data_IF_367321892568
#
_entry.id   IF_367321892568
#
_cell.length_a   1.000
_cell.length_b   1.000
_cell.length_c   1.000
_cell.angle_alpha   90.00
_cell.angle_beta   90.00
_cell.angle_gamma   90.00
#
_symmetry.space_group_name_H-M   'P 1'
#
loop_
_entity.id
_entity.type
_entity.pdbx_description
1 polymer ?
#
# COMPACT_ATOMS: atom_id res chain seq x y z
N UNK A 1 -23.70 -0.91 39.33
CA UNK A 1 -24.58 -0.30 38.83
C UNK A 1 -25.97 -0.13 39.44
N UNK A 2 -26.71 0.91 39.58
CA UNK A 2 -27.92 0.86 40.41
C UNK A 2 -28.88 -0.53 40.68
N UNK A 3 -28.94 -1.00 39.57
CA UNK A 3 -29.81 -2.01 39.44
C UNK A 3 -29.08 -3.21 39.39
N UNK A 4 -27.74 -3.55 39.80
CA UNK A 4 -26.61 -4.63 39.73
C UNK A 4 -26.88 -5.30 38.42
N UNK A 5 -27.45 -5.11 37.26
CA UNK A 5 -27.84 -5.80 36.09
C UNK A 5 -26.07 -5.80 35.42
N UNK A 6 -25.51 -6.86 35.25
CA UNK A 6 -24.61 -6.80 34.72
C UNK A 6 -24.22 -7.01 33.15
N UNK A 7 -25.06 -7.67 32.52
CA UNK A 7 -25.47 -7.70 30.39
C UNK A 7 -27.22 -7.22 30.78
N UNK A 8 -27.31 -6.88 29.64
CA UNK A 8 -28.51 -6.86 28.53
C UNK A 8 -28.36 -7.37 27.44
N UNK A 9 -29.44 -8.35 27.21
CA UNK A 9 -29.75 -9.35 25.99
C UNK A 9 -30.92 -9.02 25.27
N UNK A 10 -30.81 -8.45 23.53
CA UNK A 10 -31.99 -8.16 22.99
C UNK A 10 -32.08 -9.46 21.80
N UNK A 11 -32.43 -10.35 21.83
CA UNK A 11 -32.88 -11.65 21.19
C UNK A 11 -34.18 -11.57 20.41
N UNK A 12 -33.85 -11.31 18.71
CA UNK A 12 -34.86 -11.63 17.94
C UNK A 12 -34.30 -13.13 17.10
N UNK A 13 -36.07 -13.42 17.33
CA UNK A 13 -36.10 -15.27 16.66
C UNK A 13 -34.96 -15.86 17.31
N UNK A 14 -35.10 -16.34 18.44
CA UNK A 14 -34.48 -16.87 19.75
C UNK A 14 -34.57 -18.70 18.72
N UNK A 15 -33.24 -19.31 18.34
CA UNK A 15 -33.11 -20.70 17.67
C UNK A 15 -33.66 -20.44 16.33
N UNK A 16 -33.85 -19.70 15.70
CA UNK A 16 -34.17 -19.24 14.30
C UNK A 16 -33.43 -20.71 13.28
N UNK A 17 -32.32 -20.76 13.24
CA UNK A 17 -31.73 -21.81 12.42
C UNK A 17 -31.55 -22.81 13.24
N UNK A 18 -32.24 -23.15 14.14
CA UNK A 18 -32.01 -24.35 14.79
C UNK A 18 -32.41 -25.77 13.92
N UNK A 19 -32.14 -26.83 13.92
CA UNK A 19 -31.67 -28.18 12.88
C UNK A 19 -31.97 -28.72 13.94
N UNK A 20 -33.06 -30.02 13.55
CA UNK A 20 -33.22 -31.13 14.39
C UNK A 20 -32.18 -32.14 13.96
N UNK A 21 -31.67 -32.93 14.76
CA UNK A 21 -31.18 -34.32 14.29
C UNK A 21 -31.27 -34.79 13.23
N UNK A 22 -32.71 -35.04 12.67
CA UNK A 22 -33.12 -35.45 11.47
C UNK A 22 -32.89 -34.96 10.17
N UNK A 23 -32.19 -33.55 10.23
CA UNK A 23 -31.97 -32.70 9.56
C UNK A 23 -32.65 -31.43 8.81
N UNK A 24 -34.05 -31.54 9.73
CA UNK A 24 -35.41 -30.52 9.01
C UNK A 24 -35.13 -29.31 9.96
N UNK A 25 -35.60 -28.48 8.83
CA UNK A 25 -35.22 -26.84 9.74
C UNK A 25 -36.78 -26.67 10.17
N UNK A 26 -37.42 -27.48 10.93
CA UNK A 26 -38.73 -26.86 12.22
C UNK A 26 -38.01 -26.60 12.78
N UNK A 27 -39.36 -25.34 13.52
CA UNK A 27 -39.56 -25.00 14.89
C UNK A 27 -39.53 -26.05 16.21
N UNK A 28 -38.48 -25.59 17.03
CA UNK A 28 -38.67 -26.29 18.28
C UNK A 28 -39.58 -27.21 18.30
N UNK A 29 -40.02 -28.25 18.64
CA UNK A 29 -41.09 -28.73 19.95
C UNK A 29 -40.79 -28.52 20.59
N UNK A 30 -42.20 -28.89 21.82
CA UNK A 30 -41.98 -28.35 23.09
C UNK A 30 -41.08 -28.78 24.15
N UNK A 31 -41.10 -30.33 23.44
CA UNK A 31 -39.73 -30.66 24.44
C UNK A 31 -38.62 -30.62 24.16
N UNK A 32 -38.13 -29.50 23.25
CA UNK A 32 -36.92 -29.22 23.37
C UNK A 32 -36.75 -27.77 23.56
N UNK A 33 -35.88 -27.02 25.01
CA UNK A 33 -34.93 -26.16 25.70
C UNK A 33 -34.70 -25.89 24.77
N UNK A 34 -34.90 -24.39 24.07
CA UNK A 34 -33.30 -23.66 22.85
C UNK A 34 -33.06 -22.40 24.29
N UNK A 35 -31.82 -23.02 24.85
CA UNK A 35 -31.19 -21.51 24.66
C UNK A 35 -30.44 -20.68 23.91
N UNK A 36 -30.40 -19.35 24.40
CA UNK A 36 -29.95 -18.13 23.94
C UNK A 36 -28.18 -18.86 23.27
N UNK A 37 -28.54 -18.51 22.27
CA UNK A 37 -26.56 -19.16 21.39
C UNK A 37 -26.65 -18.05 19.61
N UNK A 38 -25.39 -17.50 19.91
CA UNK A 38 -24.93 -16.22 19.11
C UNK A 38 -25.34 -16.98 17.60
N UNK A 39 -24.86 -18.39 17.59
CA UNK A 39 -24.91 -18.83 16.18
C UNK A 39 -25.94 -19.92 15.25
N UNK A 40 -27.20 -19.40 16.47
CA UNK A 40 -28.61 -20.54 15.85
C UNK A 40 -29.57 -18.85 15.87
N UNK A 41 -29.24 -18.17 16.57
CA UNK A 41 -30.05 -17.31 16.61
C UNK A 41 -30.18 -16.16 15.71
N UNK A 42 -31.59 -15.26 15.35
CA UNK A 42 -31.46 -14.54 13.83
C UNK A 42 -30.97 -13.71 13.85
N UNK A 43 -31.24 -12.39 15.35
CA UNK A 43 -30.92 -10.90 15.33
C UNK A 43 -30.65 -10.82 16.86
N UNK A 44 -29.50 -10.22 17.49
CA UNK A 44 -28.88 -10.30 18.51
C UNK A 44 -28.31 -9.02 19.16
N UNK A 45 -28.64 -7.77 19.92
CA UNK A 45 -27.60 -7.11 20.56
C UNK A 45 -27.09 -7.27 22.02
N UNK A 46 -25.98 -8.02 22.01
CA UNK A 46 -25.66 -8.04 23.01
C UNK A 46 -24.64 -6.87 23.80
N UNK A 47 -25.14 -6.99 25.26
CA UNK A 47 -24.87 -5.15 25.83
C UNK A 47 -24.13 -6.21 27.36
N UNK A 48 -22.66 -6.08 27.61
CA UNK A 48 -21.89 -6.43 28.47
C UNK A 48 -21.00 -5.64 29.55
N UNK A 49 -21.29 -5.68 30.64
CA UNK A 49 -20.24 -4.56 31.18
C UNK A 49 -18.39 -5.53 31.01
N UNK A 50 -18.75 -6.98 31.21
CA UNK A 50 -17.64 -7.66 31.05
C UNK A 50 -17.53 -9.11 29.92
N UNK A 51 -17.30 -8.61 28.75
CA UNK A 51 -17.55 -9.79 27.85
C UNK A 51 -16.18 -9.90 27.32
N UNK A 52 -15.72 -11.43 26.14
CA UNK A 52 -14.92 -11.62 25.37
C UNK A 52 -15.65 -11.82 24.13
N UNK A 53 -16.80 -10.54 23.64
CA UNK A 53 -17.12 -10.96 22.07
C UNK A 53 -16.72 -11.62 21.68
N UNK A 54 -15.22 -11.13 20.70
CA UNK A 54 -14.91 -11.77 19.92
C UNK A 54 -15.15 -13.57 19.78
N UNK A 55 -14.41 -13.67 20.97
CA UNK A 55 -14.99 -15.30 21.29
C UNK A 55 -16.29 -15.72 21.30
N UNK A 56 -17.19 -15.11 21.89
CA UNK A 56 -18.22 -15.45 21.31
C UNK A 56 -19.22 -15.67 20.17
N UNK A 57 -18.55 -14.64 19.23
CA UNK A 57 -18.98 -14.83 17.92
C UNK A 57 -18.29 -15.19 16.97
N UNK A 58 -17.07 -15.80 17.36
CA UNK A 58 -16.11 -16.68 16.63
C UNK A 58 -15.27 -15.51 15.83
N UNK A 59 -15.16 -14.69 16.23
CA UNK A 59 -14.54 -13.75 15.31
C UNK A 59 -12.97 -13.72 14.84
N UNK A 60 -12.65 -13.78 13.78
CA UNK A 60 -10.58 -13.78 13.40
C UNK A 60 -9.86 -12.78 14.79
N UNK A 61 -9.09 -12.81 15.55
CA UNK A 61 -8.13 -12.21 15.86
C UNK A 61 -7.46 -10.91 15.19
N UNK A 62 -7.67 -9.78 15.47
CA UNK A 62 -6.79 -8.80 14.87
C UNK A 62 -5.52 -8.22 15.98
N UNK A 63 -4.65 -7.86 15.43
CA UNK A 63 -3.37 -6.80 15.50
C UNK A 63 -4.11 -5.63 16.86
N UNK A 64 -3.53 -6.08 18.09
CA UNK A 64 -4.24 -4.89 19.18
C UNK A 64 -5.52 -4.93 19.42
N UNK A 65 -6.09 -5.96 19.39
CA UNK A 65 -7.70 -6.54 19.49
C UNK A 65 -7.82 -6.14 21.26
N UNK A 66 -8.85 -5.60 21.72
CA UNK A 66 -9.11 -5.22 23.15
C UNK A 66 -9.03 -6.75 23.92
N UNK A 67 -8.31 -6.42 25.09
CA UNK A 67 -8.51 -7.72 25.62
C UNK A 67 -9.62 -8.26 26.52
N UNK A 68 -9.44 -9.47 26.88
CA UNK A 68 -11.06 -10.21 27.42
C UNK A 68 -11.51 -9.44 28.37
N UNK A 69 -12.96 -9.32 29.45
CA UNK A 69 -13.21 -8.61 30.43
C UNK A 69 -13.25 -7.15 30.31
N UNK A 70 -13.16 -6.69 29.21
CA UNK A 70 -13.81 -5.08 29.13
C UNK A 70 -15.69 -5.08 28.84
N UNK A 71 -16.24 -4.01 28.74
CA UNK A 71 -17.09 -3.29 28.68
C UNK A 71 -17.46 -3.99 26.89
N UNK A 72 -18.21 -4.37 26.61
CA UNK A 72 -18.96 -4.38 25.05
C UNK A 72 -20.05 -4.73 24.44
N UNK A 73 -20.08 -4.29 23.51
CA UNK A 73 -21.20 -4.22 22.83
C UNK A 73 -21.69 -5.13 21.49
N UNK A 74 -22.16 -6.16 21.17
CA UNK A 74 -21.98 -6.78 20.03
C UNK A 74 -23.35 -6.79 19.10
N UNK A 75 -23.10 -6.38 17.56
CA UNK A 75 -24.43 -6.40 17.04
C UNK A 75 -24.27 -8.15 16.10
N UNK A 76 -25.13 -8.55 16.28
CA UNK A 76 -25.24 -9.88 14.96
C UNK A 76 -26.49 -9.91 14.54
N UNK A 77 -26.66 -9.80 13.19
CA UNK A 77 -27.60 -10.04 12.08
C UNK A 77 -27.33 -10.67 10.98
N UNK A 78 -27.97 -10.85 10.08
CA UNK A 78 -28.37 -10.91 8.57
C UNK A 78 -27.93 -10.05 7.93
N UNK A 79 -28.62 -8.89 7.90
CA UNK A 79 -27.85 -7.38 7.66
C UNK A 79 -28.13 -6.32 8.58
N UNK A 80 -26.51 -5.51 8.52
CA UNK A 80 -26.64 -4.37 9.80
C UNK A 80 -27.05 -3.16 8.88
N UNK A 81 -27.76 -2.47 8.91
CA UNK A 81 -27.91 -1.01 8.16
C UNK A 81 -27.43 0.12 8.97
N UNK A 82 -26.46 0.78 9.26
CA UNK A 82 -26.38 2.04 9.96
C UNK A 82 -26.85 3.55 9.28
N UNK A 83 -27.50 3.90 9.31
CA UNK A 83 -28.21 5.08 8.64
C UNK A 83 -28.11 6.09 9.28
N UNK A 84 -27.59 7.54 9.26
CA UNK A 84 -27.74 8.54 9.56
C UNK A 84 -28.10 9.79 8.15
N UNK A 85 -29.01 10.79 8.51
CA UNK A 85 -29.13 11.62 7.47
C UNK A 85 -28.24 13.04 7.35
N UNK A 86 -27.50 13.00 8.40
CA UNK A 86 -26.52 14.11 8.21
C UNK A 86 -25.00 13.38 8.34
N UNK A 87 -24.44 12.70 9.49
CA UNK A 87 -23.26 12.44 9.65
C UNK A 87 -23.22 10.80 10.37
N UNK A 88 -22.55 10.08 10.12
CA UNK A 88 -21.92 8.92 11.40
C UNK A 88 -20.11 9.10 11.48
N UNK A 89 -20.17 9.40 12.90
CA UNK A 89 -18.70 9.24 13.23
C UNK A 89 -18.24 8.10 14.20
N UNK A 90 -16.94 6.85 13.76
CA UNK A 90 -16.56 6.27 14.55
C UNK A 90 -15.45 6.50 15.02
N UNK A 91 -15.44 6.90 16.64
CA UNK A 91 -14.07 7.18 17.05
C UNK A 91 -13.63 6.27 18.14
N UNK A 92 -12.03 6.14 18.10
CA UNK A 92 -11.60 4.75 18.83
C UNK A 92 -10.79 6.07 19.74
N UNK A 93 -10.71 5.63 21.52
CA UNK A 93 -9.69 5.84 22.25
C UNK A 93 -10.84 6.70 23.24
N UNK A 94 -10.21 7.71 24.13
CA UNK A 94 -10.23 8.69 25.19
C UNK A 94 -11.60 9.96 24.73
N UNK A 95 -12.52 9.86 25.52
CA UNK A 95 -13.36 11.17 25.33
C UNK A 95 -12.41 12.32 25.90
N UNK A 96 -12.57 13.48 25.44
CA UNK A 96 -11.94 14.73 25.76
C UNK A 96 -13.15 14.87 26.86
N UNK A 97 -13.47 14.73 28.48
CA UNK A 97 -13.95 15.50 29.28
C UNK A 97 -13.36 16.48 30.09
N UNK A 98 -14.16 17.30 30.29
CA UNK A 98 -13.51 17.96 31.31
C UNK A 98 -13.76 17.75 32.71
N UNK A 99 -12.42 17.96 34.12
CA UNK A 99 -12.88 17.56 35.22
C UNK A 99 -12.89 15.91 35.18
N UNK A 100 -12.78 15.20 34.68
CA UNK A 100 -12.49 13.89 34.55
C UNK A 100 -10.80 13.16 35.12
N UNK A 101 -10.04 14.39 35.79
CA UNK A 101 -8.72 13.88 36.64
C UNK A 101 -7.56 13.60 35.68
N UNK A 102 -6.20 14.00 35.90
CA UNK A 102 -5.32 13.50 35.30
C UNK A 102 -5.01 12.61 34.26
N UNK A 103 -5.22 11.31 34.95
CA UNK A 103 -5.64 10.47 33.72
C UNK A 103 -6.69 10.39 33.14
N UNK A 104 -8.27 10.94 33.22
CA UNK A 104 -9.11 10.68 32.34
C UNK A 104 -10.08 9.87 32.57
N UNK A 105 -10.94 10.27 31.05
CA UNK A 105 -11.82 8.57 30.99
C UNK A 105 -11.00 6.88 31.62
N UNK A 106 -11.64 6.27 32.14
CA UNK A 106 -11.09 5.38 32.96
C UNK A 106 -12.38 3.94 32.45
N UNK A 107 -11.41 2.80 31.85
CA UNK A 107 -12.06 1.93 31.18
C UNK A 107 -12.99 0.94 32.09
N UNK A 108 -13.75 0.20 31.66
CA UNK A 108 -15.30 -0.54 32.53
C UNK A 108 -14.72 -1.02 33.79
N UNK A 109 -13.45 -1.24 33.57
CA UNK A 109 -12.48 -2.43 34.72
C UNK A 109 -12.04 -1.15 35.71
N UNK A 110 -11.92 -0.02 35.80
CA UNK A 110 -11.58 1.17 36.35
C UNK A 110 -10.21 1.37 35.98
N UNK A 111 -9.33 0.84 35.25
CA UNK A 111 -8.02 1.01 34.62
C UNK A 111 -7.67 2.23 33.64
N UNK A 112 -6.70 2.58 33.56
CA UNK A 112 -6.18 3.90 32.59
C UNK A 112 -6.63 3.51 31.21
N UNK A 113 -7.05 4.45 30.37
CA UNK A 113 -6.89 4.51 29.33
C UNK A 113 -5.99 4.78 28.35
N UNK A 114 -4.75 4.29 28.20
CA UNK A 114 -3.68 5.12 27.86
C UNK A 114 -3.24 4.76 26.50
N UNK A 115 -3.65 3.55 25.70
CA UNK A 115 -3.43 3.47 24.44
C UNK A 115 -4.92 3.63 23.53
N UNK A 116 -5.12 4.37 22.56
CA UNK A 116 -5.99 4.35 21.63
C UNK A 116 -6.06 3.34 20.75
N UNK A 117 -7.64 3.01 20.80
CA UNK A 117 -7.76 1.27 20.02
C UNK A 117 -7.49 1.24 18.71
N UNK A 118 -7.55 0.31 18.27
CA UNK A 118 -7.78 0.88 16.45
C UNK A 118 -8.82 0.04 16.06
N UNK A 119 -9.13 0.89 14.93
CA UNK A 119 -10.53 0.30 14.03
C UNK A 119 -10.23 -0.51 13.27
N UNK A 120 -10.93 -1.93 13.04
CA UNK A 120 -10.48 -2.95 12.50
C UNK A 120 -11.56 -3.37 11.57
N UNK A 121 -11.52 -2.93 10.29
CA UNK A 121 -12.53 -3.33 9.51
C UNK A 121 -12.13 -4.80 8.90
N UNK A 122 -12.79 -5.72 8.95
CA UNK A 122 -13.05 -7.18 8.09
C UNK A 122 -13.77 -7.45 7.21
N UNK A 123 -13.26 -7.80 6.19
CA UNK A 123 -14.20 -8.20 5.70
C UNK A 123 -13.36 -10.14 4.96
N UNK A 124 -14.42 -10.93 5.39
CA UNK A 124 -14.58 -12.27 5.66
C UNK A 124 -13.77 -12.87 7.09
N UNK A 125 -13.85 -13.53 8.02
CA UNK A 125 -13.62 -13.89 9.26
C UNK A 125 -12.62 -15.40 9.04
N UNK A 126 -11.38 -14.24 8.30
CA UNK A 126 -10.53 -15.41 7.48
C UNK A 126 -8.97 -15.79 8.51
N UNK A 127 -8.66 -16.35 9.76
CA UNK A 127 -7.26 -16.77 10.03
C UNK A 127 -5.87 -17.00 8.77
N UNK A 128 -6.44 -17.22 8.34
CA UNK A 128 -5.08 -18.01 7.28
C UNK A 128 -3.83 -17.26 6.29
N UNK A 129 -3.17 -17.24 6.46
CA UNK A 129 -2.10 -17.19 5.11
C UNK A 129 -2.33 -17.35 4.16
N UNK A 130 -1.95 -16.37 3.41
CA UNK A 130 -2.12 -16.95 1.38
C UNK A 130 -0.75 -16.51 1.30
N UNK A 131 -0.39 -17.94 0.49
CA UNK A 131 0.52 -18.33 0.03
C UNK A 131 0.47 -17.54 -1.45
N UNK A 132 1.36 -16.13 -1.85
CA UNK A 132 1.70 -15.55 -3.38
C UNK A 132 2.76 -15.70 -3.86
N UNK A 133 2.99 -16.18 -4.80
CA UNK A 133 4.33 -15.70 -6.18
C UNK A 133 3.82 -14.55 -6.65
N UNK A 134 4.82 -13.23 -6.49
CA UNK A 134 5.33 -12.38 -7.20
C UNK A 134 6.06 -12.61 -8.24
N UNK A 135 6.54 -11.33 -9.12
CA UNK A 135 7.50 -11.18 -10.29
C UNK A 135 8.31 -10.45 -9.60
N UNK A 136 9.58 -11.55 -9.24
CA UNK A 136 10.67 -10.93 -8.99
C UNK A 136 11.60 -10.82 -10.35
N UNK A 137 12.11 -9.47 -10.28
CA UNK A 137 12.50 -8.70 -11.71
C UNK A 137 13.87 -9.41 -11.54
N UNK A 138 14.87 -9.91 -10.75
CA UNK A 138 15.65 -10.81 -10.93
C UNK A 138 15.70 -12.22 -11.10
N UNK A 139 14.79 -12.67 -11.08
CA UNK A 139 14.64 -14.25 -11.74
C UNK A 139 13.31 -14.00 -13.04
N UNK A 140 13.19 -13.70 -13.93
CA UNK A 140 12.23 -13.61 -15.21
C UNK A 140 11.47 -15.33 -15.10
N UNK A 141 12.27 -16.25 -14.55
CA UNK A 141 11.30 -17.51 -15.46
C UNK A 141 11.32 -18.62 -13.45
N UNK A 142 11.57 -17.82 -12.36
CA UNK A 142 11.68 -18.24 -11.00
C UNK A 142 10.36 -17.21 -10.06
N UNK A 143 9.17 -18.07 -9.61
CA UNK A 143 8.00 -17.18 -9.12
C UNK A 143 9.09 -17.71 -7.20
N UNK A 144 8.90 -16.33 -6.61
CA UNK A 144 9.48 -16.30 -5.29
C UNK A 144 7.81 -16.50 -4.26
N UNK A 145 8.12 -17.29 -3.68
CA UNK A 145 6.43 -17.49 -2.50
C UNK A 145 7.03 -16.96 -1.68
N UNK A 146 6.11 -16.10 -0.91
CA UNK A 146 6.07 -15.20 -0.10
C UNK A 146 4.88 -15.84 0.90
N UNK A 147 4.49 -15.81 2.26
CA UNK A 147 3.24 -16.23 2.67
C UNK A 147 3.24 -14.72 3.72
N UNK A 148 1.76 -14.18 3.28
CA UNK A 148 1.15 -12.98 4.00
C UNK A 148 -0.24 -13.27 4.44
N UNK A 149 -0.20 -12.48 5.57
CA UNK A 149 -2.19 -12.64 6.55
C UNK A 149 -2.78 -11.85 5.61
N UNK A 150 -3.86 -12.73 5.29
CA UNK A 150 -5.00 -12.45 3.96
C UNK A 150 -5.98 -11.20 4.78
N UNK A 151 -5.82 -10.98 5.93
CA UNK A 151 -6.04 -10.13 6.55
C UNK A 151 -5.68 -8.87 6.80
N UNK A 152 -5.75 -7.49 5.96
CA UNK A 152 -4.30 -6.46 5.98
C UNK A 152 -5.03 -5.33 6.60
N UNK A 153 -4.64 -4.05 7.30
CA UNK A 153 -4.48 -3.43 7.48
C UNK A 153 -4.98 -2.37 6.58
N UNK A 154 -5.81 -1.47 6.57
CA UNK A 154 -5.84 -0.25 5.58
C UNK A 154 -4.67 1.02 6.15
N UNK A 155 -4.11 1.04 4.89
CA UNK A 155 -2.94 2.00 5.09
C UNK A 155 -2.82 3.71 5.08
N UNK A 156 -2.27 4.27 6.19
CA UNK A 156 -2.34 5.57 6.34
C UNK A 156 -2.34 6.43 5.07
N UNK A 157 -3.58 7.21 4.42
CA UNK A 157 -3.86 7.61 3.02
C UNK A 157 -2.58 8.65 2.33
N UNK A 158 -2.41 9.26 3.33
CA UNK A 158 -1.70 10.65 3.46
C UNK A 158 -0.12 9.85 3.06
N UNK A 159 0.45 9.16 4.36
CA UNK A 159 1.70 8.46 4.23
C UNK A 159 1.85 7.74 3.00
N UNK A 160 1.14 6.76 2.76
CA UNK A 160 1.38 6.35 1.39
C UNK A 160 1.58 7.33 -0.06
N UNK A 161 0.39 8.73 0.37
CA UNK A 161 0.60 9.46 -1.06
C UNK A 161 2.50 10.15 -1.09
N UNK A 162 2.74 10.62 -0.01
CA UNK A 162 4.04 10.72 0.21
C UNK A 162 5.47 10.14 -0.01
N UNK A 163 4.84 8.27 -0.03
CA UNK A 163 5.99 7.22 -0.05
C UNK A 163 5.74 7.57 -1.84
N UNK A 164 4.27 7.56 -2.52
CA UNK A 164 4.86 7.42 -3.86
C UNK A 164 5.10 8.30 -4.52
N UNK A 165 5.04 9.70 -3.78
CA UNK A 165 5.53 10.71 -4.27
C UNK A 165 7.10 10.85 -4.29
N UNK A 166 7.76 10.38 -2.82
CA UNK A 166 9.03 10.66 -3.32
C UNK A 166 9.54 9.58 -4.35
N UNK A 167 9.09 8.31 -4.67
CA UNK A 167 9.63 6.94 -5.24
C UNK A 167 9.20 8.12 -6.50
N UNK A 168 8.29 8.78 -7.18
CA UNK A 168 8.19 8.94 -8.14
C UNK A 168 9.75 10.21 -8.57
N UNK A 169 10.15 10.99 -7.37
CA UNK A 169 10.74 11.80 -7.32
C UNK A 169 12.02 10.99 -7.78
N UNK A 170 12.25 10.07 -6.86
CA UNK A 170 13.31 9.10 -7.21
C UNK A 170 13.80 8.51 -8.29
N UNK A 171 12.47 8.68 -9.35
CA UNK A 171 12.80 7.50 -10.81
C UNK A 171 13.29 9.04 -11.35
N UNK A 172 12.45 10.38 -11.15
CA UNK A 172 13.22 11.28 -12.20
C UNK A 172 14.45 11.70 -12.26
N UNK A 173 14.93 11.72 -10.62
CA UNK A 173 16.58 11.64 -10.53
C UNK A 173 16.96 10.84 -10.94
N UNK A 174 16.38 9.63 -11.11
CA UNK A 174 17.54 8.86 -12.11
C UNK A 174 17.39 9.20 -13.31
N UNK A 175 16.45 9.16 -14.18
CA UNK A 175 16.16 9.50 -14.83
C UNK A 175 17.10 10.81 -15.55
N UNK A 176 17.50 11.76 -14.43
CA UNK A 176 18.25 12.99 -14.88
C UNK A 176 19.80 12.35 -14.89
N UNK A 177 19.96 11.49 -13.97
CA UNK A 177 21.46 11.42 -14.13
C UNK A 177 21.99 9.83 -15.26
N UNK A 178 20.89 9.61 -15.46
CA UNK A 178 21.02 8.68 -17.06
C UNK A 178 21.26 9.37 -18.05
N UNK A 179 20.74 10.74 -18.36
CA UNK A 179 20.85 12.01 -19.23
C UNK A 179 22.21 12.21 -19.04
N UNK A 180 22.41 12.36 -18.01
CA UNK A 180 24.03 13.12 -17.76
C UNK A 180 25.26 12.09 -18.49
N UNK A 181 24.73 11.07 -17.95
CA UNK A 181 25.76 9.52 -18.74
C UNK A 181 25.38 10.04 -19.91
N UNK A 182 23.95 10.08 -20.65
CA UNK A 182 24.28 9.33 -22.23
C UNK A 182 24.88 11.39 -23.13
N UNK A 183 24.58 11.64 -21.86
CA UNK A 183 25.39 13.49 -22.48
C UNK A 183 26.66 13.14 -22.63
N UNK A 184 27.31 13.10 -21.23
CA UNK A 184 29.00 12.95 -21.51
C UNK A 184 29.36 11.93 -22.79
N UNK A 185 28.84 10.41 -22.68
CA UNK A 185 28.88 9.16 -23.88
C UNK A 185 29.39 9.80 -25.30
N UNK A 186 27.97 11.23 -25.43
CA UNK A 186 28.23 11.84 -26.91
C UNK A 186 29.47 13.31 -26.93
N UNK A 187 29.76 13.39 -25.92
CA UNK A 187 30.93 14.72 -25.71
C UNK A 187 32.09 13.82 -25.86
N UNK A 188 32.40 12.73 -25.26
CA UNK A 188 33.70 11.89 -25.38
C UNK A 188 33.77 11.21 -27.17
N UNK A 189 32.20 10.69 -27.88
CA UNK A 189 32.63 10.53 -28.78
C UNK A 189 32.72 11.93 -30.09
N UNK A 190 32.07 12.98 -29.54
CA UNK A 190 32.65 13.62 -30.29
C UNK A 190 34.20 14.35 -30.43
N UNK A 191 34.78 14.22 -29.16
CA UNK A 191 36.03 14.64 -29.31
C UNK A 191 37.23 13.63 -29.80
N UNK A 192 36.55 12.19 -29.61
CA UNK A 192 37.06 11.10 -30.19
C UNK A 192 37.23 11.08 -31.53
N UNK A 193 35.57 11.65 -32.45
CA UNK A 193 35.76 11.80 -34.00
C UNK A 193 36.66 13.14 -34.65
N UNK A 194 37.07 14.01 -33.40
CA UNK A 194 37.80 14.89 -33.59
C UNK A 194 39.37 15.14 -33.68
N UNK A 195 39.76 13.92 -33.10
CA UNK A 195 41.04 13.70 -32.47
C UNK A 195 42.13 13.21 -33.53
N UNK A 196 43.17 14.18 -33.25
CA UNK A 196 44.46 13.39 -34.36
C UNK A 196 45.85 13.26 -33.61
N UNK A 197 46.34 12.17 -34.03
CA UNK A 197 47.93 11.93 -33.55
C UNK A 197 48.86 12.45 -33.76
N UNK A 198 49.57 12.99 -33.53
CA UNK A 198 51.05 13.70 -33.28
C UNK A 198 52.05 12.62 -33.70
N UNK A 199 52.61 11.95 -35.22
CA UNK A 199 53.34 11.51 -35.64
C UNK A 199 54.91 11.31 -35.08
N UNK A 200 55.68 10.69 -33.80
CA UNK A 200 56.48 10.95 -33.74
C UNK A 200 57.94 10.17 -34.72
N UNK A 201 58.52 11.06 -35.23
CA UNK A 201 59.42 10.72 -36.46
C UNK A 201 60.31 10.42 -35.12
N UNK A 202 60.88 9.45 -34.99
CA UNK A 202 62.25 8.85 -34.17
C UNK A 202 63.20 9.57 -35.26
N UNK A 203 64.43 10.29 -34.25
CA UNK A 203 65.40 11.42 -34.42
C UNK A 203 66.58 10.29 -35.32
N UNK A 204 66.38 9.98 -36.35
CA UNK A 204 68.00 10.03 -37.06
C UNK A 204 67.96 11.25 -38.46
N UNK A 205 69.49 11.36 -37.97
CA UNK A 205 69.86 12.57 -39.03
C UNK A 205 70.51 12.46 -40.04
N UNK A 206 71.01 12.90 -41.48
CA UNK A 206 70.56 14.07 -42.06
C UNK A 206 70.46 14.72 -43.05
N UNK A 207 69.31 14.20 -43.70
CA UNK A 207 69.03 14.42 -44.81
C UNK A 207 68.08 15.90 -45.16
N UNK A 208 68.16 16.58 -46.15
CA UNK A 208 67.54 18.04 -45.91
C UNK A 208 66.02 17.55 -46.06
N UNK A 209 65.20 18.58 -44.99
CA UNK A 209 63.85 18.10 -45.14
C UNK A 209 63.45 18.28 -46.37
N UNK A 210 62.86 17.38 -47.36
CA UNK A 210 61.89 17.37 -48.02
C UNK A 210 60.73 17.65 -47.41
N UNK A 211 59.47 18.57 -47.52
CA UNK A 211 58.23 18.98 -46.68
C UNK A 211 57.42 17.82 -47.82
N UNK A 212 57.20 16.49 -47.24
CA UNK A 212 56.29 15.40 -47.30
C UNK A 212 54.94 16.18 -47.13
N UNK A 213 53.88 17.06 -48.32
CA UNK A 213 52.63 17.00 -48.02
C UNK A 213 52.10 16.19 -46.50
N UNK A 214 51.60 16.78 -45.95
CA UNK A 214 50.88 15.75 -44.60
C UNK A 214 49.93 15.17 -45.56
N UNK A 215 50.29 13.92 -45.34
CA UNK A 215 49.66 12.77 -46.22
C UNK A 215 48.17 12.63 -45.18
N UNK A 216 47.56 13.04 -45.71
CA UNK A 216 46.06 12.94 -44.76
C UNK A 216 45.72 11.41 -45.52
N UNK A 217 45.88 10.64 -44.27
CA UNK A 217 45.86 9.51 -44.30
C UNK A 217 44.14 9.67 -44.32
N UNK A 218 43.60 9.08 -44.99
CA UNK A 218 42.22 9.31 -45.10
C UNK A 218 41.76 8.84 -43.98
N UNK A 219 40.96 9.70 -43.17
CA UNK A 219 40.16 9.28 -41.97
C UNK A 219 39.58 7.60 -42.33
N UNK A 220 40.30 6.71 -42.01
CA UNK A 220 39.98 5.46 -42.45
C UNK A 220 38.17 5.30 -42.34
N UNK A 221 37.81 5.68 -42.77
CA UNK A 221 36.23 5.35 -43.54
C UNK A 221 36.15 4.13 -43.97
N UNK A 222 36.50 3.11 -42.98
CA UNK A 222 36.26 1.57 -43.39
C UNK A 222 34.51 1.73 -43.27
N UNK A 223 34.41 1.35 -44.88
CA UNK A 223 32.95 1.29 -45.38
C UNK A 223 32.03 0.48 -44.42
N UNK A 224 31.74 1.03 -43.87
CA UNK A 224 30.83 0.05 -42.44
C UNK A 224 31.42 0.49 -40.91
N UNK A 225 32.24 1.30 -40.65
CA UNK A 225 32.16 1.89 -39.26
C UNK A 225 32.18 3.20 -38.80
N UNK A 226 31.34 4.21 -39.36
CA UNK A 226 31.49 5.46 -38.56
C UNK A 226 30.51 5.12 -36.88
N UNK A 227 31.15 4.75 -36.25
CA UNK A 227 30.47 4.87 -34.45
C UNK A 227 29.72 6.38 -34.63
N UNK A 228 30.00 7.35 -35.66
CA UNK A 228 29.24 8.78 -35.27
C UNK A 228 27.94 9.05 -35.76
N UNK A 229 27.53 8.54 -36.75
CA UNK A 229 25.82 8.54 -36.87
C UNK A 229 24.70 7.62 -36.30
N UNK A 230 25.55 6.55 -35.69
CA UNK A 230 24.46 5.54 -35.01
C UNK A 230 24.45 5.91 -33.70
N UNK A 231 25.23 6.60 -33.17
CA UNK A 231 25.77 6.82 -31.96
C UNK A 231 25.12 8.15 -31.81
N UNK A 232 24.76 9.34 -32.63
CA UNK A 232 24.33 10.49 -32.53
C UNK A 232 22.78 10.10 -32.60
N UNK A 233 22.40 9.70 -33.49
CA UNK A 233 20.58 8.90 -33.84
C UNK A 233 20.47 8.34 -32.96
N UNK A 234 20.72 7.18 -31.85
CA UNK A 234 21.14 6.32 -30.97
C UNK A 234 20.51 7.41 -29.28
N UNK A 235 21.48 8.08 -29.64
CA UNK A 235 21.42 9.52 -28.01
C UNK A 235 19.90 10.58 -28.52
N UNK A 236 19.99 10.85 -29.68
CA UNK A 236 18.68 11.59 -29.86
C UNK A 236 17.59 10.79 -29.24
N UNK A 237 17.32 9.61 -30.41
CA UNK A 237 16.02 8.62 -29.70
C UNK A 237 16.17 8.69 -28.35
N UNK A 238 17.06 8.08 -27.77
CA UNK A 238 17.65 8.38 -25.87
C UNK A 238 16.86 9.23 -25.37
N UNK A 239 17.11 10.50 -25.69
CA UNK A 239 16.92 11.84 -25.22
C UNK A 239 15.09 12.21 -25.39
N UNK A 240 14.87 11.67 -26.22
CA UNK A 240 13.23 12.00 -26.70
C UNK A 240 12.62 11.08 -25.56
N UNK A 241 12.82 9.91 -25.87
CA UNK A 241 12.60 8.47 -24.77
C UNK A 241 12.30 8.81 -23.57
N UNK A 242 13.63 10.03 -22.77
CA UNK A 242 13.18 9.91 -21.65
C UNK A 242 12.78 11.39 -21.56
N UNK A 243 12.43 12.26 -22.49
CA UNK A 243 11.25 13.61 -22.06
C UNK A 243 10.56 13.20 -22.41
N UNK A 244 10.15 11.91 -22.78
CA UNK A 244 8.38 11.40 -22.95
C UNK A 244 8.30 10.71 -21.23
N UNK A 245 9.52 9.87 -21.13
CA UNK A 245 9.04 9.34 -19.46
C UNK A 245 9.10 10.42 -18.64
N UNK A 246 9.88 11.17 -18.57
CA UNK A 246 9.72 12.24 -17.47
C UNK A 246 8.20 13.37 -17.57
N UNK A 247 7.47 13.24 -18.52
CA UNK A 247 6.36 13.88 -18.88
C UNK A 247 5.26 13.09 -18.43
N UNK A 248 5.50 11.46 -18.76
CA UNK A 248 4.51 10.72 -18.35
C UNK A 248 4.38 10.68 -16.26
N UNK A 249 5.55 10.84 -16.14
CA UNK A 249 5.52 10.29 -14.84
C UNK A 249 4.94 11.77 -13.41
N UNK A 250 5.55 13.26 -14.11
CA UNK A 250 4.98 14.25 -13.96
C UNK A 250 2.84 14.33 -14.50
N UNK A 251 2.76 13.40 -14.96
CA UNK A 251 1.26 13.29 -15.80
C UNK A 251 0.66 11.76 -14.93
N UNK A 252 1.47 11.20 -14.36
CA UNK A 252 1.08 10.32 -12.81
C UNK A 252 0.80 10.63 -11.47
N UNK A 253 1.55 11.91 -10.95
CA UNK A 253 2.06 12.86 -10.39
C UNK A 253 0.85 13.40 -10.00
N UNK A 254 0.36 14.48 -11.28
CA UNK A 254 -0.82 14.87 -11.20
C UNK A 254 -1.96 14.70 -11.31
N UNK A 255 -2.30 13.49 -11.40
CA UNK A 255 -3.54 12.24 -11.74
C UNK A 255 -4.12 11.83 -10.39
N UNK A 256 -3.19 10.84 -10.09
CA UNK A 256 -3.06 10.61 -8.88
C UNK A 256 -2.78 10.97 -7.33
N UNK A 257 -1.70 12.14 -6.84
CA UNK A 257 -1.13 12.64 -5.92
C UNK A 257 -1.88 14.03 -5.83
N UNK A 258 -2.36 15.14 -7.00
CA UNK A 258 -2.96 15.94 -6.44
C UNK A 258 -4.94 16.01 -6.21
N UNK A 259 -5.07 16.65 -4.74
CA UNK A 259 -6.33 16.72 -4.77
C UNK A 259 -7.20 17.15 -5.32
N UNK A 260 -6.88 18.33 -5.80
CA UNK A 260 -7.94 19.60 -6.83
C UNK A 260 -7.92 19.13 -8.03
N UNK A 261 -7.10 18.44 -8.68
CA UNK A 261 -7.00 18.39 -10.53
C UNK A 261 -7.01 16.97 -10.67
N UNK A 262 -6.88 16.19 -10.09
CA UNK A 262 -6.33 14.80 -10.09
C UNK A 262 -8.18 14.00 -10.10
N UNK A 263 -8.58 13.42 -11.52
CA UNK A 263 -9.54 12.37 -11.58
C UNK A 263 -9.68 11.00 -10.47
N UNK A 264 -8.34 10.79 -10.24
CA UNK A 264 -8.05 9.43 -9.60
C UNK A 264 -7.01 9.53 -8.38
N UNK A 265 -7.54 11.08 -7.77
CA UNK A 265 -6.78 10.88 -6.26
C UNK A 265 -6.75 9.46 -5.23
N UNK A 266 -5.59 9.35 -4.84
CA UNK A 266 -5.68 7.76 -4.43
C UNK A 266 -5.91 8.06 -2.78
N UNK A 267 -6.45 9.58 -2.22
CA UNK A 267 -7.25 9.20 -1.05
C UNK A 267 -8.83 9.56 -1.40
N UNK A 268 -10.20 9.08 -0.41
CA UNK A 268 -11.20 9.62 -1.07
C UNK A 268 -11.68 10.71 -0.55
N UNK A 269 -11.82 11.55 -1.20
CA UNK A 269 -12.40 13.51 -0.96
C UNK A 269 -13.28 12.75 -0.43
N UNK A 270 -13.94 12.27 0.49
CA UNK A 270 -14.94 12.41 1.31
C UNK A 270 -14.71 10.96 2.81
N UNK A 271 -13.73 10.27 2.66
CA UNK A 271 -13.52 9.67 3.71
C UNK A 271 -12.13 10.24 4.43
N UNK A 272 -12.34 11.03 5.32
CA UNK A 272 -10.72 11.37 6.63
C UNK A 272 -10.84 10.58 7.60
N UNK A 273 -9.80 9.75 7.61
CA UNK A 273 -9.27 9.46 8.84
C UNK A 273 -8.13 10.43 9.12
N UNK A 274 -8.61 10.79 10.21
CA UNK A 274 -7.89 11.85 11.24
C UNK A 274 -6.84 10.85 11.92
#
# INVERSE_FOLDING_TARGET
GATQAGRIDLIAGLASSYRHKNGKRTPPNEDTAVNPNFAIDAARIYVSQKADIDRYLGLAPVPMHAPAGRSCIGLEADAIRLHSRNDIKIVTGRARYENTGKDGERLSNGGKNEVVGTISLIAGNYTDEEDRSFFDITRPFGRTKDSRRKLQPIPKGDNLSECLEDIVKSLQELSALVGDNTSMIQKMDLALSRHTHAIGVSPIAPYAPQALPPVPIPAVNMPGYSATPFVQTKSADSMENRGQFNKNLEAIKFNYLNEHFGSDYINSKYVFTT
#
